data_IF_358864474690
#
_entry.id   IF_358864474690
#
_cell.length_a   1.000
_cell.length_b   1.000
_cell.length_c   1.000
_cell.angle_alpha   90.00
_cell.angle_beta   90.00
_cell.angle_gamma   90.00
#
_symmetry.space_group_name_H-M   'P 1'
#
loop_
_entity.id
_entity.type
_entity.pdbx_description
1 polymer ?
#
# COMPACT_ATOMS: atom_id res chain seq x y z
N UNK A 1 -1.68 -8.21 24.22
CA UNK A 1 -1.14 -8.41 23.19
C UNK A 1 -1.13 -7.80 22.69
N UNK A 2 -1.14 -7.13 21.57
CA UNK A 2 -1.66 -6.37 20.97
C UNK A 2 -1.48 -6.98 19.79
N UNK A 3 -2.25 -6.79 19.25
CA UNK A 3 -2.77 -7.07 18.47
C UNK A 3 -2.89 -6.77 16.97
N UNK A 4 -2.90 -5.79 16.64
CA UNK A 4 -3.25 -5.32 15.73
C UNK A 4 -2.13 -5.30 14.51
N UNK A 5 -2.49 -5.82 13.31
CA UNK A 5 -1.04 -5.78 12.38
C UNK A 5 -1.68 -4.78 11.62
N UNK A 6 -1.34 -3.83 11.56
CA UNK A 6 -1.64 -2.60 10.76
C UNK A 6 -0.45 -1.81 10.31
N UNK A 7 -0.35 -1.37 9.49
CA UNK A 7 1.18 -0.97 8.88
C UNK A 7 2.15 -0.18 9.27
N UNK A 8 1.26 0.62 10.52
CA UNK A 8 1.53 1.14 11.74
C UNK A 8 2.77 0.04 12.22
N UNK A 9 2.45 -1.17 12.71
CA UNK A 9 2.92 -2.12 13.69
C UNK A 9 3.62 -2.77 12.63
N UNK A 10 3.93 -3.00 11.62
CA UNK A 10 4.96 -3.47 11.08
C UNK A 10 5.65 -2.69 10.48
N UNK A 11 5.80 -1.41 10.61
CA UNK A 11 6.92 -0.25 10.03
C UNK A 11 8.94 -0.91 10.11
N UNK A 12 8.81 -1.42 11.05
CA UNK A 12 10.11 -2.21 11.31
C UNK A 12 10.49 -3.33 9.80
N UNK A 13 9.45 -4.33 9.92
CA UNK A 13 9.51 -4.86 9.03
C UNK A 13 9.45 -4.32 7.27
N UNK A 14 8.29 -2.89 7.42
CA UNK A 14 8.44 -2.43 6.30
C UNK A 14 9.68 -2.08 5.70
N UNK A 15 10.46 -0.93 6.63
CA UNK A 15 12.06 -0.39 6.50
C UNK A 15 12.72 -1.66 5.88
N UNK A 16 12.70 -2.96 6.31
CA UNK A 16 13.61 -3.67 6.17
C UNK A 16 13.56 -4.05 4.53
N UNK A 17 12.16 -4.29 4.94
CA UNK A 17 12.03 -5.43 3.29
C UNK A 17 12.60 -3.95 2.45
N UNK A 18 12.25 -2.70 2.70
CA UNK A 18 12.66 -2.02 1.32
C UNK A 18 13.82 -1.99 0.95
N UNK A 19 14.38 -1.81 2.10
CA UNK A 19 15.93 -2.18 1.87
C UNK A 19 16.83 -3.40 0.87
N UNK A 20 16.29 -4.52 1.66
CA UNK A 20 16.59 -5.92 1.25
C UNK A 20 15.81 -6.13 -0.54
N UNK A 21 14.40 -6.32 -0.47
CA UNK A 21 13.56 -6.31 -1.59
C UNK A 21 13.37 -5.37 -2.89
N UNK A 22 13.84 -5.20 -3.69
CA UNK A 22 13.67 -3.91 -4.17
C UNK A 22 12.05 -3.75 -5.25
N UNK A 23 11.43 -5.01 -5.29
CA UNK A 23 10.25 -5.41 -5.68
C UNK A 23 9.41 -4.80 -4.85
N UNK A 24 9.65 -5.54 -3.58
CA UNK A 24 8.91 -4.64 -2.14
C UNK A 24 8.53 -3.34 -2.20
N UNK A 25 9.85 -2.97 -2.15
CA UNK A 25 10.01 -1.15 -2.37
C UNK A 25 9.15 -0.79 -3.63
N UNK A 26 9.43 -1.33 -4.49
CA UNK A 26 8.36 -0.83 -5.54
C UNK A 26 7.32 -0.66 -5.87
N UNK A 27 6.99 -1.76 -4.67
CA UNK A 27 5.42 -1.60 -4.92
C UNK A 27 4.36 -0.94 -3.83
N UNK A 28 5.68 -0.92 -2.76
CA UNK A 28 4.88 0.04 -2.08
C UNK A 28 5.35 1.56 -2.27
N UNK A 29 6.24 1.77 -2.77
CA UNK A 29 6.23 3.23 -3.60
C UNK A 29 5.29 3.51 -4.87
N UNK A 30 4.56 2.44 -5.28
CA UNK A 30 3.54 2.99 -6.04
C UNK A 30 2.26 3.31 -4.97
N UNK A 31 2.23 2.34 -4.00
CA UNK A 31 0.99 2.17 -3.20
C UNK A 31 0.98 3.54 -2.46
N UNK A 32 1.97 4.41 -1.79
CA UNK A 32 1.95 5.23 -1.61
C UNK A 32 1.68 6.65 -2.64
N UNK A 33 1.98 6.52 -3.69
CA UNK A 33 1.99 7.45 -4.61
C UNK A 33 0.37 7.71 -4.94
N UNK A 34 -0.35 6.51 -5.41
CA UNK A 34 -1.82 6.26 -5.65
C UNK A 34 -2.67 6.43 -4.87
N UNK A 35 -2.10 6.43 -3.50
CA UNK A 35 -2.80 6.69 -2.35
C UNK A 35 -2.49 8.60 -2.05
N UNK A 36 -1.34 9.39 -2.52
CA UNK A 36 -1.61 10.64 -2.58
C UNK A 36 -2.57 10.81 -3.67
N UNK A 37 -2.23 10.38 -4.83
CA UNK A 37 -2.81 10.89 -5.91
C UNK A 37 -4.51 10.69 -5.70
N UNK A 38 -5.08 9.49 -5.19
CA UNK A 38 -6.67 9.56 -5.07
C UNK A 38 -6.68 10.64 -3.90
N UNK A 39 -6.31 10.74 -3.08
CA UNK A 39 -6.65 11.99 -1.91
C UNK A 39 -6.37 13.34 -2.34
N UNK A 40 -5.53 13.58 -3.67
CA UNK A 40 -5.77 14.69 -4.18
C UNK A 40 -6.76 14.79 -5.17
N UNK A 41 -7.03 14.36 -6.06
CA UNK A 41 -8.51 13.82 -6.56
C UNK A 41 -9.54 13.81 -5.97
N UNK A 42 -9.67 13.69 -4.91
CA UNK A 42 -10.71 13.43 -4.04
C UNK A 42 -10.97 15.37 -3.52
N UNK A 43 -9.86 15.59 -3.03
CA UNK A 43 -9.80 17.05 -2.69
C UNK A 43 -10.78 17.95 -3.67
N UNK A 44 -10.10 17.40 -5.05
CA UNK A 44 -10.41 18.55 -5.63
C UNK A 44 -12.08 18.64 -6.10
N UNK A 45 -12.86 17.62 -5.47
CA UNK A 45 -14.26 17.92 -5.69
C UNK A 45 -14.87 18.18 -6.71
N UNK A 46 -14.07 19.01 -7.51
CA UNK A 46 -14.70 19.85 -8.57
C UNK A 46 -15.76 18.92 -9.24
N UNK A 47 -16.35 18.39 -9.01
CA UNK A 47 -17.24 18.16 -9.81
C UNK A 47 -17.15 17.52 -11.77
N UNK A 48 -16.00 16.57 -11.79
CA UNK A 48 -15.83 16.02 -12.59
C UNK A 48 -16.06 14.90 -12.50
N UNK A 49 -16.86 14.57 -13.12
CA UNK A 49 -17.78 13.37 -13.07
C UNK A 49 -16.90 12.38 -13.95
N UNK A 50 -16.17 12.56 -15.08
CA UNK A 50 -15.90 12.04 -15.96
C UNK A 50 -14.12 11.24 -15.14
N UNK A 51 -13.27 12.13 -13.81
CA UNK A 51 -12.63 11.31 -12.93
C UNK A 51 -13.31 10.45 -12.27
N UNK A 52 -14.73 10.07 -11.78
CA UNK A 52 -14.81 8.68 -11.20
C UNK A 52 -14.05 7.41 -11.58
N UNK A 53 -14.33 7.14 -13.32
CA UNK A 53 -13.69 6.52 -13.85
C UNK A 53 -12.57 6.07 -13.36
N UNK A 54 -11.60 7.30 -13.10
CA UNK A 54 -9.98 7.09 -13.00
C UNK A 54 -9.83 6.91 -11.32
N UNK A 55 -10.22 7.24 -10.64
CA UNK A 55 -10.00 7.17 -9.39
C UNK A 55 -10.43 5.65 -8.83
N UNK A 56 -11.45 5.34 -9.31
CA UNK A 56 -11.93 3.97 -9.02
C UNK A 56 -10.80 3.12 -9.52
N UNK A 57 -10.15 3.18 -10.97
CA UNK A 57 -9.67 2.28 -11.16
C UNK A 57 -8.07 2.52 -10.34
N UNK A 58 -7.61 3.47 -9.83
CA UNK A 58 -6.59 3.73 -9.07
C UNK A 58 -6.82 3.61 -7.67
N UNK A 59 -7.98 3.35 -7.03
CA UNK A 59 -8.43 2.64 -6.01
C UNK A 59 -7.88 0.64 -5.86
N UNK A 60 -8.75 0.20 -7.18
CA UNK A 60 -8.52 -0.75 -7.24
C UNK A 60 -6.93 -1.23 -7.43
N UNK A 61 -6.06 -0.39 -8.36
CA UNK A 61 -4.63 -0.27 -7.88
C UNK A 61 -3.88 -0.51 -7.02
N UNK A 62 -5.01 0.38 -5.98
CA UNK A 62 -4.20 0.62 -4.59
C UNK A 62 -4.37 -0.45 -3.89
N UNK A 63 -5.66 -1.17 -4.00
CA UNK A 63 -5.84 -2.50 -2.90
C UNK A 63 -5.17 -3.49 -3.76
N UNK A 64 -5.10 -3.67 -4.69
CA UNK A 64 -4.03 -4.77 -4.95
C UNK A 64 -2.97 -4.59 -4.91
N UNK A 65 -2.13 -3.64 -4.95
CA UNK A 65 -0.62 -3.56 -4.15
C UNK A 65 -0.60 -3.54 -3.00
N UNK A 66 -1.93 -3.13 -2.07
CA UNK A 66 -2.02 -3.20 -0.89
C UNK A 66 -1.94 -4.82 -0.17
N UNK A 67 -3.02 -5.37 -1.08
CA UNK A 67 -2.56 -6.84 -0.92
C UNK A 67 -1.30 -7.47 -1.53
N UNK A 68 -0.78 -7.54 -2.60
CA UNK A 68 0.67 -8.11 -2.58
C UNK A 68 1.40 -7.57 -1.32
N UNK A 69 2.21 -6.21 -0.78
CA UNK A 69 2.25 -5.86 0.22
C UNK A 69 2.04 -6.51 1.76
N UNK A 70 1.10 -6.76 1.68
CA UNK A 70 0.82 -7.75 2.91
C UNK A 70 1.12 -9.15 2.88
N UNK A 71 1.20 -9.71 1.90
CA UNK A 71 1.66 -11.13 1.63
C UNK A 71 2.42 -10.88 1.82
N UNK A 72 3.79 -10.29 1.39
CA UNK A 72 4.93 -10.20 1.64
C UNK A 72 5.31 -10.12 3.13
N UNK A 73 4.53 -9.33 3.57
CA UNK A 73 5.16 -8.89 5.32
C UNK A 73 4.20 -10.44 6.16
N UNK A 74 3.63 -10.70 5.57
CA UNK A 74 2.56 -11.75 6.26
C UNK A 74 4.31 -13.05 5.78
N UNK A 75 4.30 -13.25 4.94
CA UNK A 75 5.68 -14.38 4.42
C UNK A 75 6.53 -13.56 5.12
N UNK A 76 7.08 -12.94 4.89
CA UNK A 76 8.51 -12.45 5.82
C UNK A 76 8.01 -12.71 7.57
N UNK A 77 6.94 -12.47 8.40
CA UNK A 77 6.80 -12.74 9.90
C UNK A 77 6.71 -14.61 9.87
N UNK A 78 6.51 -15.11 8.75
CA UNK A 78 6.25 -16.55 9.09
C UNK A 78 7.20 -17.18 8.64
N UNK A 79 8.66 -17.10 7.65
CA UNK A 79 9.63 -17.23 7.98
C UNK A 79 10.61 -16.36 9.28
N UNK A 80 10.65 -15.75 9.55
CA UNK A 80 11.52 -14.93 10.91
C UNK A 80 10.93 -16.25 12.03
N UNK A 81 9.68 -16.25 12.23
CA UNK A 81 9.16 -16.89 13.47
C UNK A 81 9.38 -18.82 13.23
N UNK A 82 10.03 -18.87 11.72
CA UNK A 82 9.81 -20.58 11.80
C UNK A 82 11.67 -21.02 12.21
#
# INVERSE_FOLDING_TARGET
>A
MRKTDTLQDNREIIAELKQKDSHFASIFDEHTQLDQQINQLDKDLVKHASRDDEIEQMKRRKLHLKDEIYKIIDKNKLESQA
#
